data_IF_188901240599
#
_entry.id   IF_188901240599
#
_cell.length_a   1.000
_cell.length_b   1.000
_cell.length_c   1.000
_cell.angle_alpha   90.00
_cell.angle_beta   90.00
_cell.angle_gamma   90.00
#
_symmetry.space_group_name_H-M   'P 1'
#
loop_
_entity.id
_entity.type
_entity.pdbx_description
1 polymer ?
#
# COMPACT_ATOMS: atom_id res chain seq x y z
N UNK A 1 -13.19 -13.85 -54.72
CA UNK A 1 -13.55 -13.09 -53.75
C UNK A 1 -13.77 -14.01 -52.28
N UNK A 2 -12.78 -13.51 -51.42
CA UNK A 2 -12.48 -13.73 -50.34
C UNK A 2 -13.52 -13.24 -49.09
N UNK A 3 -14.21 -13.73 -48.49
CA UNK A 3 -14.95 -13.33 -47.84
C UNK A 3 -14.48 -13.17 -46.11
N UNK A 4 -13.88 -12.00 -45.52
CA UNK A 4 -13.66 -11.82 -44.37
C UNK A 4 -14.13 -12.03 -43.54
N UNK A 5 -14.19 -13.29 -42.55
CA UNK A 5 -15.14 -13.45 -41.73
C UNK A 5 -14.68 -12.55 -40.27
N UNK A 6 -15.19 -11.89 -39.75
CA UNK A 6 -14.49 -10.82 -38.71
C UNK A 6 -15.48 -11.94 -37.62
N UNK A 7 -14.32 -12.50 -36.91
CA UNK A 7 -14.18 -12.76 -35.64
C UNK A 7 -15.02 -11.58 -34.74
N UNK A 8 -15.96 -12.02 -33.68
CA UNK A 8 -16.60 -11.32 -32.71
C UNK A 8 -15.81 -11.05 -31.67
N UNK A 9 -14.89 -9.89 -31.27
CA UNK A 9 -14.67 -9.86 -30.10
C UNK A 9 -15.16 -9.80 -28.90
N UNK A 10 -15.01 -10.82 -28.20
CA UNK A 10 -15.29 -11.10 -26.99
C UNK A 10 -14.81 -10.07 -26.00
N UNK A 11 -15.47 -9.31 -25.56
CA UNK A 11 -15.15 -8.10 -24.55
C UNK A 11 -15.46 -9.08 -23.24
N UNK A 12 -14.41 -9.80 -22.33
CA UNK A 12 -14.20 -10.56 -21.57
C UNK A 12 -14.62 -9.20 -20.49
N UNK A 13 -15.58 -9.80 -19.74
CA UNK A 13 -16.27 -8.65 -18.59
C UNK A 13 -14.89 -8.96 -17.46
N UNK A 14 -15.05 -7.15 -16.93
CA UNK A 14 -14.49 -7.23 -15.69
C UNK A 14 -14.97 -8.03 -14.46
N UNK A 15 -14.46 -8.66 -13.34
CA UNK A 15 -14.39 -9.86 -12.32
C UNK A 15 -14.77 -8.98 -11.62
N UNK A 16 -16.02 -9.00 -10.54
CA UNK A 16 -16.60 -8.25 -10.03
C UNK A 16 -15.54 -8.31 -8.92
N UNK A 17 -15.89 -6.84 -8.11
CA UNK A 17 -14.84 -6.45 -7.04
C UNK A 17 -15.39 -7.60 -5.57
N UNK A 18 -14.58 -8.19 -4.65
CA UNK A 18 -14.60 -8.94 -3.89
C UNK A 18 -14.03 -8.22 -2.73
N UNK A 19 -14.55 -8.30 -1.27
CA UNK A 19 -13.82 -7.66 -0.12
C UNK A 19 -14.62 -8.35 0.99
N UNK A 20 -13.45 -8.57 2.10
CA UNK A 20 -13.78 -9.11 3.32
C UNK A 20 -12.86 -8.54 4.32
N UNK A 21 -13.71 -8.92 5.81
CA UNK A 21 -12.96 -8.22 6.72
C UNK A 21 -13.14 -9.44 8.04
N UNK A 22 -11.81 -10.09 8.62
CA UNK A 22 -11.93 -10.71 9.32
C UNK A 22 -11.17 -10.37 10.58
N UNK A 23 -10.68 -11.52 11.82
CA UNK A 23 -9.87 -10.97 12.86
C UNK A 23 -8.52 -11.96 12.10
N UNK A 24 -7.37 -11.26 12.83
CA UNK A 24 -6.14 -11.52 12.28
C UNK A 24 -6.12 -13.09 12.85
N UNK A 25 -5.72 -13.77 12.36
CA UNK A 25 -5.62 -15.55 12.20
C UNK A 25 -4.80 -15.67 13.31
N UNK A 26 -4.54 -16.90 14.08
CA UNK A 26 -3.69 -16.95 14.79
C UNK A 26 -2.08 -17.22 13.84
N UNK A 27 -2.00 -17.68 13.04
CA UNK A 27 -0.91 -17.79 11.95
C UNK A 27 0.00 -16.74 12.19
N UNK A 28 -1.04 -15.67 11.48
CA UNK A 28 -0.09 -14.64 11.00
C UNK A 28 0.15 -13.66 12.37
N UNK A 29 -0.69 -13.75 13.34
CA UNK A 29 -0.14 -13.01 15.07
C UNK A 29 0.76 -13.34 15.42
N UNK A 30 1.20 -15.15 15.03
CA UNK A 30 2.53 -15.36 15.24
C UNK A 30 3.99 -15.04 14.30
N UNK A 31 3.52 -14.48 13.09
CA UNK A 31 4.78 -13.70 11.98
C UNK A 31 4.70 -12.42 12.44
N UNK A 32 3.36 -11.83 13.05
CA UNK A 32 3.72 -10.06 13.43
C UNK A 32 4.53 -9.89 14.46
N UNK A 33 3.95 -11.05 15.59
CA UNK A 33 4.80 -10.52 17.00
C UNK A 33 5.80 -10.91 17.18
N UNK A 34 6.87 -10.04 17.31
CA UNK A 34 8.72 -9.81 17.56
C UNK A 34 8.97 -8.51 16.57
N UNK A 35 8.79 -8.82 15.04
CA UNK A 35 9.01 -8.06 14.33
C UNK A 35 8.51 -7.04 13.56
N UNK A 36 6.85 -7.23 13.71
CA UNK A 36 6.13 -5.79 13.47
C UNK A 36 4.83 -5.78 14.56
N UNK A 37 4.98 -6.35 15.47
CA UNK A 37 4.21 -6.05 16.70
C UNK A 37 4.66 -6.83 17.90
N UNK A 38 4.92 -5.61 19.20
CA UNK A 38 5.70 -6.19 20.16
C UNK A 38 4.62 -5.47 21.66
N UNK A 39 5.09 -6.11 22.61
CA UNK A 39 4.73 -4.60 23.53
C UNK A 39 4.71 -3.81 23.69
N UNK A 40 3.95 -2.67 23.97
CA UNK A 40 4.10 -1.38 23.79
C UNK A 40 3.67 -1.01 22.14
N UNK A 41 3.28 -1.83 21.62
CA UNK A 41 2.43 -0.70 20.19
C UNK A 41 1.04 -0.36 21.14
N UNK A 42 0.76 0.72 20.00
CA UNK A 42 -0.40 1.72 20.57
C UNK A 42 -1.24 0.47 20.22
N UNK A 43 -1.59 -0.68 19.58
CA UNK A 43 -2.58 -1.22 18.82
C UNK A 43 -2.29 -2.76 19.72
N UNK A 44 -3.60 -3.25 19.85
CA UNK A 44 -3.46 -4.71 20.42
C UNK A 44 -4.51 -5.48 18.97
N UNK A 45 -4.22 -7.20 19.04
CA UNK A 45 -3.95 -7.46 17.92
C UNK A 45 -5.96 -7.83 17.86
N UNK A 46 -6.85 -7.13 18.96
CA UNK A 46 -8.34 -7.11 19.15
C UNK A 46 -8.68 -5.93 18.67
N UNK A 47 -7.92 -5.25 18.52
CA UNK A 47 -8.37 -3.66 17.60
C UNK A 47 -7.61 -3.92 15.74
N UNK A 48 -6.31 -4.74 15.25
CA UNK A 48 -6.50 -5.07 14.19
C UNK A 48 -7.41 -6.24 13.31
N UNK A 49 -7.48 -6.04 12.19
CA UNK A 49 -8.17 -7.14 10.91
C UNK A 49 -7.25 -7.36 10.46
N UNK A 50 -7.48 -8.40 9.30
CA UNK A 50 -7.18 -9.02 7.88
C UNK A 50 -8.19 -8.35 6.98
N UNK A 51 -7.99 -7.21 6.24
CA UNK A 51 -8.69 -6.84 5.02
C UNK A 51 -8.52 -7.52 4.00
N UNK A 52 -9.19 -8.63 3.57
CA UNK A 52 -9.10 -8.81 1.57
C UNK A 52 -9.96 -8.21 0.48
N UNK A 53 -9.09 -7.93 -0.37
CA UNK A 53 -9.65 -7.30 -1.34
C UNK A 53 -9.42 -7.57 -2.57
N UNK A 54 -9.89 -7.61 -4.06
CA UNK A 54 -9.95 -8.01 -5.01
C UNK A 54 -8.83 -6.55 -5.56
N UNK A 55 -7.80 -6.78 -6.26
CA UNK A 55 -7.03 -6.06 -7.26
C UNK A 55 -6.26 -6.21 -8.58
N UNK A 56 -6.09 -5.37 -9.31
CA UNK A 56 -5.44 -5.83 -10.57
C UNK A 56 -3.76 -5.52 -10.43
N UNK A 57 -2.77 -6.91 -10.72
CA UNK A 57 -1.53 -6.91 -11.01
C UNK A 57 -1.12 -5.91 -12.02
N UNK A 58 0.05 -6.23 -11.91
CA UNK A 58 0.99 -5.07 -13.34
C UNK A 58 0.75 -5.98 -14.44
N UNK A 59 0.53 -6.78 -14.68
CA UNK A 59 0.15 -8.17 -15.59
C UNK A 59 -1.47 -8.21 -15.89
N UNK A 60 -1.84 -7.21 -15.25
CA UNK A 60 -3.55 -7.17 -15.98
C UNK A 60 -4.53 -7.98 -15.27
N UNK A 61 -4.15 -9.05 -14.25
CA UNK A 61 -5.13 -9.86 -13.83
C UNK A 61 -5.39 -9.53 -12.70
N UNK A 62 -6.97 -9.87 -12.52
CA UNK A 62 -6.78 -9.84 -10.99
C UNK A 62 -7.11 -10.80 -10.34
N UNK A 63 -6.29 -10.17 -8.59
CA UNK A 63 -5.52 -10.98 -7.88
C UNK A 63 -6.48 -10.46 -6.43
N UNK A 64 -5.89 -11.76 -5.24
CA UNK A 64 -6.81 -11.01 -4.05
C UNK A 64 -5.52 -10.68 -3.31
N UNK A 65 -5.44 -9.32 -2.63
CA UNK A 65 -4.37 -8.70 -1.67
C UNK A 65 -5.18 -8.76 -0.12
N UNK A 66 -4.54 -8.47 0.35
CA UNK A 66 -4.83 -8.90 2.06
C UNK A 66 -3.81 -7.50 2.98
N UNK A 67 -4.85 -6.92 3.49
CA UNK A 67 -3.68 -6.05 4.67
C UNK A 67 -4.05 -5.98 6.16
N UNK A 68 -3.15 -5.80 7.10
CA UNK A 68 -3.20 -6.19 8.30
C UNK A 68 -3.82 -4.64 8.45
N UNK A 69 -5.30 -3.93 8.96
CA UNK A 69 -5.66 -2.12 9.45
C UNK A 69 -6.20 -2.37 10.28
N UNK A 70 -6.80 -1.16 11.05
CA UNK A 70 -7.13 -1.23 12.35
C UNK A 70 -9.10 -2.05 11.91
N UNK A 71 -9.32 -2.11 12.63
CA UNK A 71 -10.36 -2.18 12.66
C UNK A 71 -12.01 -1.16 12.11
N UNK A 72 -11.51 -0.47 12.81
CA UNK A 72 -12.25 1.09 12.33
C UNK A 72 -12.20 1.72 11.13
N UNK A 73 -10.90 1.37 10.36
CA UNK A 73 -10.79 1.79 8.97
C UNK A 73 -10.95 0.87 7.94
N UNK A 74 -11.01 -0.83 8.59
CA UNK A 74 -10.93 -1.70 7.62
C UNK A 74 -12.65 -1.73 6.18
N UNK A 75 -13.46 -0.78 6.91
CA UNK A 75 -14.60 -0.98 6.06
C UNK A 75 -14.23 0.07 4.81
N UNK A 76 -14.20 1.60 5.47
CA UNK A 76 -13.76 2.38 4.72
C UNK A 76 -12.85 2.47 3.42
N UNK A 77 -11.60 1.45 3.98
CA UNK A 77 -10.34 0.97 3.24
C UNK A 77 -11.14 0.10 2.01
N UNK A 78 -11.82 -0.47 2.34
CA UNK A 78 -12.39 -1.43 1.35
C UNK A 78 -13.37 -0.43 0.16
N UNK A 79 -14.04 0.42 0.19
CA UNK A 79 -14.42 1.01 -0.53
C UNK A 79 -13.31 2.20 -1.35
N UNK A 80 -12.02 1.92 -0.57
CA UNK A 80 -11.25 3.06 -1.38
C UNK A 80 -10.73 1.93 -2.16
N UNK A 81 -10.37 0.98 -1.92
CA UNK A 81 -9.77 -0.53 -2.79
C UNK A 81 -10.72 -0.79 -3.58
N UNK A 82 -12.25 -0.91 -3.60
CA UNK A 82 -13.53 -0.68 -4.91
C UNK A 82 -12.69 0.16 -5.63
N UNK A 83 -12.53 1.52 -5.57
CA UNK A 83 -12.26 2.66 -6.38
C UNK A 83 -10.80 1.78 -7.04
N UNK A 84 -9.96 1.61 -6.36
CA UNK A 84 -8.59 1.40 -6.86
C UNK A 84 -8.98 0.32 -8.02
N UNK A 85 -9.51 -0.44 -7.78
CA UNK A 85 -10.18 -1.59 -8.54
C UNK A 85 -11.09 -0.81 -9.48
N UNK A 86 -12.09 0.00 -9.78
CA UNK A 86 -12.35 0.39 -10.88
C UNK A 86 -11.49 1.48 -11.92
N UNK A 87 -10.73 1.82 -11.21
CA UNK A 87 -9.11 2.72 -12.06
C UNK A 87 -8.42 1.42 -12.49
N UNK A 88 -8.19 0.00 -12.50
CA UNK A 88 -7.58 -0.93 -12.82
C UNK A 88 -6.35 -0.22 -12.31
N UNK A 89 -6.26 0.01 -11.45
CA UNK A 89 -4.89 1.16 -10.88
C UNK A 89 -3.68 -0.18 -10.40
N UNK A 90 -2.88 -0.62 -11.00
CA UNK A 90 -2.27 -1.59 -10.79
C UNK A 90 -1.25 -2.02 -9.38
N UNK A 91 -1.31 -2.58 -8.50
CA UNK A 91 -0.43 -2.99 -7.44
C UNK A 91 0.45 -4.17 -7.48
N UNK A 92 1.75 -4.14 -7.20
CA UNK A 92 2.97 -4.89 -7.53
C UNK A 92 2.57 -6.68 -6.68
N UNK A 93 2.58 -6.39 -4.83
CA UNK A 93 2.45 -7.50 -3.94
C UNK A 93 2.01 -6.96 -3.10
N UNK A 94 0.89 -7.34 -2.99
CA UNK A 94 -0.21 -7.18 -1.67
C UNK A 94 -0.76 -8.56 -0.56
N UNK A 95 0.39 -9.40 -0.49
CA UNK A 95 0.01 -10.76 0.03
C UNK A 95 0.32 -10.74 1.91
N UNK A 96 -0.18 -10.92 3.17
CA UNK A 96 0.90 -10.93 4.29
C UNK A 96 1.64 -11.73 3.99
N UNK A 97 1.57 -12.88 3.28
CA UNK A 97 3.14 -13.12 3.51
C UNK A 97 4.17 -12.61 2.01
N UNK A 98 3.98 -11.73 1.83
CA UNK A 98 4.91 -10.60 1.10
C UNK A 98 5.30 -10.00 2.35
N UNK A 99 4.53 -9.12 2.90
CA UNK A 99 4.86 -8.03 3.68
C UNK A 99 5.47 -8.92 5.11
N UNK A 100 5.07 -10.02 5.59
CA UNK A 100 5.19 -10.37 7.16
C UNK A 100 5.72 -11.81 7.10
N UNK A 101 5.83 -12.87 6.03
CA UNK A 101 6.23 -14.15 6.00
C UNK A 101 7.68 -14.19 6.51
N UNK A 102 8.35 -15.24 6.18
CA UNK A 102 9.75 -15.24 6.03
C UNK A 102 10.14 -14.58 5.12
N UNK A 103 11.41 -14.04 5.86
CA UNK A 103 12.84 -12.80 4.77
C UNK A 103 12.92 -14.08 3.37
N UNK A 104 13.13 -15.17 3.45
CA UNK A 104 13.52 -15.92 2.42
C UNK A 104 12.50 -16.03 1.20
N UNK A 105 10.83 -16.05 1.67
CA UNK A 105 9.86 -15.79 0.90
C UNK A 105 9.50 -14.81 0.60
N UNK A 106 9.82 -13.68 0.51
CA UNK A 106 9.17 -11.88 0.43
C UNK A 106 9.72 -11.66 -0.82
N UNK A 107 9.08 -11.49 -1.63
CA UNK A 107 9.23 -10.80 -2.97
C UNK A 107 10.84 -9.90 -2.76
N UNK A 108 11.51 -10.76 -4.12
CA UNK A 108 13.15 -10.50 -4.38
C UNK A 108 12.79 -8.44 -4.77
N UNK A 109 11.93 -8.08 -5.47
CA UNK A 109 11.64 -6.68 -5.40
C UNK A 109 11.21 -5.86 -4.93
N UNK A 110 11.08 -6.37 -3.05
CA UNK A 110 10.59 -5.73 -2.02
C UNK A 110 9.37 -4.88 -2.18
N UNK A 111 8.60 -4.43 -3.28
CA UNK A 111 7.57 -3.56 -3.69
C UNK A 111 5.89 -4.08 -3.13
N UNK A 112 6.64 -3.93 -2.00
CA UNK A 112 5.08 -5.17 -1.47
C UNK A 112 4.39 -3.49 -0.80
N UNK A 113 3.18 -3.33 -1.21
CA UNK A 113 1.88 -3.10 -0.89
C UNK A 113 1.26 -3.12 0.83
N UNK A 114 1.95 -2.68 1.96
CA UNK A 114 1.46 -2.81 3.37
C UNK A 114 0.49 -2.26 4.40
N UNK A 115 0.45 -2.46 5.33
CA UNK A 115 -0.53 -1.43 6.10
C UNK A 115 -0.20 -1.58 7.70
N UNK A 116 0.06 -2.22 8.43
CA UNK A 116 0.53 -2.19 9.74
C UNK A 116 1.67 -2.79 9.83
N UNK A 117 2.51 -1.34 10.80
CA UNK A 117 3.84 -1.92 11.18
C UNK A 117 4.09 -1.35 12.39
N UNK A 118 4.28 -2.07 13.31
CA UNK A 118 4.92 -1.12 15.07
C UNK A 118 5.66 -0.58 15.19
N UNK A 119 6.75 0.58 14.56
CA UNK A 119 7.56 1.08 14.46
C UNK A 119 7.30 2.88 14.67
N UNK A 120 8.39 3.45 15.03
CA UNK A 120 7.83 4.99 15.12
C UNK A 120 7.84 5.71 13.37
N UNK A 121 7.84 6.63 13.28
CA UNK A 121 7.71 7.69 12.16
C UNK A 121 9.21 6.90 12.17
N UNK A 122 10.16 7.55 10.49
CA UNK A 122 11.13 7.55 9.64
C UNK A 122 11.59 8.41 9.46
N UNK A 123 12.92 9.01 9.87
CA UNK A 123 13.63 9.96 9.80
C UNK A 123 13.53 10.52 8.14
N UNK A 124 13.34 11.23 7.65
CA UNK A 124 13.57 12.13 5.91
C UNK A 124 14.70 11.24 5.29
N UNK A 125 14.86 11.26 4.35
CA UNK A 125 16.20 10.32 3.52
C UNK A 125 17.02 11.80 3.49
N UNK A 126 16.98 12.60 3.72
CA UNK A 126 18.23 14.05 3.56
C UNK A 126 18.49 14.03 5.43
N UNK A 127 18.48 13.52 6.24
CA UNK A 127 18.65 13.42 7.07
C UNK A 127 19.66 12.52 7.61
N UNK A 128 20.88 12.86 8.03
CA UNK A 128 22.17 12.24 8.68
C UNK A 128 21.94 11.37 9.72
N UNK A 129 20.71 11.14 10.32
CA UNK A 129 19.97 10.66 11.49
C UNK A 129 19.69 8.98 10.91
N UNK A 130 20.33 7.97 11.22
CA UNK A 130 19.86 6.78 11.00
C UNK A 130 19.04 6.44 12.03
N UNK A 131 18.51 6.97 12.88
CA UNK A 131 17.53 7.00 14.05
C UNK A 131 16.06 6.71 13.15
N UNK A 132 15.64 5.57 13.10
CA UNK A 132 14.05 5.19 13.35
C UNK A 132 13.32 6.33 14.69
N UNK A 133 12.57 7.10 14.26
CA UNK A 133 11.98 7.74 15.94
C UNK A 133 12.83 9.04 15.81
N UNK A 134 11.36 10.11 16.16
CA UNK A 134 11.17 10.93 16.99
C UNK A 134 10.88 11.17 17.89
N UNK A 135 10.43 10.12 18.33
CA UNK A 135 9.64 9.47 19.39
C UNK A 135 7.63 9.45 19.27
N UNK A 136 7.38 9.91 18.10
CA UNK A 136 6.13 9.54 17.92
C UNK A 136 6.46 8.00 16.66
N UNK A 137 5.00 7.59 17.24
CA UNK A 137 4.01 6.28 16.49
C UNK A 137 4.08 6.62 15.25
N UNK A 138 4.79 5.95 14.23
CA UNK A 138 3.73 6.15 12.64
C UNK A 138 2.77 5.77 12.66
N UNK A 139 1.53 6.27 11.65
CA UNK A 139 0.26 6.08 11.21
C UNK A 139 0.26 4.50 11.01
N UNK A 140 1.24 3.61 10.70
CA UNK A 140 1.44 2.36 10.43
C UNK A 140 1.34 1.00 11.71
N UNK A 141 2.06 2.00 12.89
CA UNK A 141 1.53 1.28 14.14
C UNK A 141 0.73 1.39 14.65
N UNK A 142 -0.32 2.10 13.81
CA UNK A 142 -2.18 2.18 14.62
C UNK A 142 -2.75 1.22 13.10
N UNK A 143 -2.10 1.12 12.81
CA UNK A 143 -2.85 0.04 11.20
C UNK A 143 -4.22 1.35 10.81
N UNK A 144 -3.38 2.66 10.62
CA UNK A 144 -4.35 3.46 10.07
C UNK A 144 -3.43 3.98 8.80
N UNK A 145 -2.27 3.40 8.48
CA UNK A 145 -1.84 3.90 7.02
C UNK A 145 -2.01 2.58 6.04
N UNK A 146 -1.29 2.74 4.67
CA UNK A 146 -1.45 2.08 3.83
C UNK A 146 -0.18 2.68 2.55
N UNK A 147 1.03 2.04 2.31
CA UNK A 147 1.79 2.45 1.63
C UNK A 147 1.20 1.34 0.53
N UNK A 148 1.24 2.19 -0.98
CA UNK A 148 1.09 1.46 -2.21
C UNK A 148 2.41 1.33 -3.51
N UNK A 149 2.85 0.56 -3.45
CA UNK A 149 3.86 0.18 -4.62
C UNK A 149 4.80 0.95 -4.41
N UNK A 150 5.69 0.63 -3.37
CA UNK A 150 7.10 1.63 -2.81
C UNK A 150 7.92 2.04 -3.95
N UNK A 151 8.28 1.22 -4.57
CA UNK A 151 9.19 0.95 -5.72
C UNK A 151 8.58 2.45 -6.58
N UNK A 152 7.41 2.70 -6.92
CA UNK A 152 6.80 3.31 -7.67
C UNK A 152 6.25 4.74 -7.52
N UNK A 153 6.22 4.69 -6.13
CA UNK A 153 5.59 5.51 -5.11
C UNK A 153 6.70 6.03 -3.96
N UNK A 154 8.35 6.31 -3.83
CA UNK A 154 9.16 6.56 -2.89
C UNK A 154 9.14 7.23 -2.04
N UNK A 155 9.53 7.21 -0.44
CA UNK A 155 10.03 8.00 0.13
C UNK A 155 10.85 8.97 -0.31
N UNK A 156 10.68 10.39 -0.54
CA UNK A 156 11.89 11.12 -0.91
C UNK A 156 12.10 12.00 -0.17
N UNK A 157 13.22 12.61 0.36
CA UNK A 157 13.62 13.99 0.49
C UNK A 157 14.88 14.58 0.23
N UNK A 158 14.83 15.84 -0.11
CA UNK A 158 16.25 16.54 -0.82
C UNK A 158 16.14 16.02 -1.83
N UNK A 159 15.18 15.66 -2.73
CA UNK A 159 15.40 15.20 -4.27
C UNK A 159 15.87 13.69 -4.56
N UNK A 160 15.94 13.00 -3.04
CA UNK A 160 16.73 11.58 -3.17
C UNK A 160 15.77 10.84 -2.67
N UNK A 161 15.98 9.17 -2.94
CA UNK A 161 15.38 8.24 -2.44
C UNK A 161 16.72 7.06 -1.84
N UNK A 162 16.54 5.83 -1.06
CA UNK A 162 17.13 5.38 -0.63
C UNK A 162 17.08 4.33 -1.61
N UNK A 163 16.20 4.29 -2.29
CA UNK A 163 15.63 2.63 -3.10
C UNK A 163 16.67 3.21 -4.71
N UNK A 164 17.46 2.40 -5.14
CA UNK A 164 18.20 3.11 -6.76
C UNK A 164 16.95 2.60 -7.89
N UNK A 165 16.35 1.66 -7.30
CA UNK A 165 15.29 1.15 -8.60
C UNK A 165 13.68 2.31 -8.52
N UNK A 166 13.63 2.81 -7.10
CA UNK A 166 12.52 4.01 -7.49
C UNK A 166 13.13 5.26 -8.16
N UNK A 167 14.20 5.92 -8.62
CA UNK A 167 15.04 6.80 -9.46
C UNK A 167 14.49 6.85 -10.52
N UNK A 168 13.66 6.29 -11.55
CA UNK A 168 12.86 6.69 -12.54
C UNK A 168 11.80 7.19 -12.25
N UNK A 169 11.25 7.31 -10.93
CA UNK A 169 9.72 7.47 -10.59
C UNK A 169 9.94 8.60 -9.74
N UNK A 170 11.04 9.27 -9.35
CA UNK A 170 11.36 11.00 -8.99
C UNK A 170 10.59 12.00 -9.64
N UNK A 171 10.71 11.44 -11.12
CA UNK A 171 9.97 13.01 -11.92
C UNK A 171 8.43 12.28 -11.62
N UNK A 172 7.52 13.06 -11.13
CA UNK A 172 6.16 12.98 -11.00
C UNK A 172 5.07 13.80 -12.01
N UNK A 173 5.91 14.80 -13.38
CA UNK A 173 5.43 15.37 -14.33
C UNK A 173 5.23 14.30 -15.12
N UNK A 174 5.61 13.29 -15.64
CA UNK A 174 5.51 11.86 -16.57
C UNK A 174 4.69 11.07 -15.63
N UNK A 175 3.34 10.88 -15.34
CA UNK A 175 3.09 9.56 -14.59
C UNK A 175 3.53 8.00 -15.44
N UNK A 176 3.94 7.22 -14.85
CA UNK A 176 4.23 5.91 -15.19
C UNK A 176 2.84 5.20 -14.73
N UNK A 177 3.40 3.73 -15.06
CA UNK A 177 2.19 2.99 -14.27
C UNK A 177 2.72 2.29 -12.78
N UNK A 178 1.50 2.45 -12.07
CA UNK A 178 1.80 1.60 -10.66
C UNK A 178 2.28 3.14 -9.64
N UNK A 179 2.24 4.33 -10.06
CA UNK A 179 2.23 5.27 -9.79
C UNK A 179 1.18 6.26 -9.08
N UNK A 180 1.13 6.86 -8.01
CA UNK A 180 0.06 7.02 -7.88
C UNK A 180 -0.43 8.53 -8.89
N UNK A 181 -1.72 8.44 -8.70
CA UNK A 181 -2.52 9.27 -10.01
C UNK A 181 -3.38 10.82 -8.90
N UNK A 182 -3.59 11.65 -9.42
CA UNK A 182 -4.71 12.23 -8.55
C UNK A 182 -5.96 11.74 -8.26
N UNK A 183 -6.28 10.93 -9.29
CA UNK A 183 -8.07 9.95 -9.04
C UNK A 183 -7.32 8.96 -7.61
N UNK A 184 -6.29 8.01 -7.68
CA UNK A 184 -6.12 7.55 -6.83
C UNK A 184 -6.26 8.20 -4.76
N UNK A 185 -5.36 9.28 -5.50
CA UNK A 185 -5.19 10.37 -3.99
C UNK A 185 -7.14 10.59 -3.77
N UNK A 186 -7.36 11.08 -4.67
CA UNK A 186 -8.98 11.21 -4.17
C UNK A 186 -10.17 10.17 -3.74
N UNK A 187 -9.28 8.60 -4.10
CA UNK A 187 -9.72 7.78 -3.83
C UNK A 187 -9.83 7.53 -2.39
N UNK A 188 -8.59 8.09 -1.51
CA UNK A 188 -8.04 7.85 -0.22
C UNK A 188 -8.66 9.29 0.32
N UNK A 189 -8.86 10.33 0.07
CA UNK A 189 -9.31 11.70 0.28
C UNK A 189 -11.03 11.29 0.45
N UNK A 190 -11.50 10.48 0.07
CA UNK A 190 -12.96 10.37 0.03
C UNK A 190 -13.33 9.58 1.32
N UNK A 191 -12.42 9.16 2.39
CA UNK A 191 -12.39 8.70 3.40
C UNK A 191 -12.02 9.67 4.66
N UNK A 192 -11.78 10.43 3.92
CA UNK A 192 -11.02 11.42 5.05
C UNK A 192 -9.36 11.37 5.17
N UNK A 193 -8.67 10.60 4.14
CA UNK A 193 -7.29 10.30 4.59
C UNK A 193 -6.10 11.44 3.20
N UNK A 194 -5.06 11.73 4.09
CA UNK A 194 -4.05 12.57 3.35
C UNK A 194 -3.23 11.32 2.67
N UNK A 195 -2.69 11.97 2.05
CA UNK A 195 -1.62 11.97 1.22
C UNK A 195 0.29 12.40 1.70
N UNK A 196 0.77 11.81 1.56
CA UNK A 196 2.31 12.34 1.61
C UNK A 196 2.68 12.89 1.07
N UNK A 197 2.62 12.58 -0.51
CA UNK A 197 3.32 13.50 -1.66
C UNK A 197 2.73 14.79 -1.29
N UNK A 198 1.49 15.26 -0.70
CA UNK A 198 1.40 16.21 -0.23
C UNK A 198 2.18 17.34 0.97
N UNK A 199 2.52 16.72 1.64
CA UNK A 199 3.27 16.98 2.53
C UNK A 199 4.04 18.21 2.61
N UNK A 200 4.25 19.38 2.91
CA UNK A 200 5.32 20.42 2.94
C UNK A 200 6.61 19.70 2.96
N UNK A 201 6.92 21.25 2.50
CA UNK A 201 8.88 20.75 2.11
C UNK A 201 9.41 20.01 1.49
N UNK A 202 10.57 19.64 1.19
CA UNK A 202 11.08 18.92 0.69
C UNK A 202 11.50 17.36 0.64
N UNK A 203 10.37 17.19 1.71
CA UNK A 203 10.26 15.29 1.94
C UNK A 203 8.48 15.03 1.39
N UNK A 204 9.01 14.17 0.52
CA UNK A 204 7.32 13.32 0.26
C UNK A 204 7.92 12.22 0.49
N UNK A 205 6.03 11.50 0.91
CA UNK A 205 5.99 10.05 0.75
C UNK A 205 5.37 9.68 -0.06
N UNK A 206 5.21 9.61 -1.52
CA UNK A 206 4.66 8.79 -2.54
C UNK A 206 3.27 7.89 -1.88
N UNK A 207 4.29 6.74 -1.59
CA UNK A 207 3.23 5.52 -0.98
C UNK A 207 2.49 5.26 -0.30
N UNK A 208 2.22 6.91 0.46
CA UNK A 208 2.22 6.90 1.95
C UNK A 208 0.92 7.52 2.06
N UNK A 209 -0.29 6.88 2.24
CA UNK A 209 -1.84 7.40 2.89
C UNK A 209 -2.05 6.91 4.21
N UNK A 210 -2.32 7.91 5.20
CA UNK A 210 -3.09 7.53 6.14
C UNK A 210 -3.80 8.48 6.83
N UNK A 211 -4.81 8.40 8.31
CA UNK A 211 -5.58 8.85 8.76
C UNK A 211 -5.51 9.77 8.80
N UNK A 212 -4.07 10.33 9.53
CA UNK A 212 -3.90 11.86 9.99
C UNK A 212 -3.12 12.44 9.00
N UNK A 213 -2.88 11.87 7.51
CA UNK A 213 -1.83 12.77 6.32
C UNK A 213 -0.76 12.48 6.71
N UNK A 214 -0.17 11.97 7.53
CA UNK A 214 1.16 12.19 8.30
C UNK A 214 1.77 10.72 8.61
#
# INVERSE_FOLDING_TARGET
MLRLVALPLVALAIPPFHWSVAPVPAQVRAELTGPFWHRGCPVTFSQLRVLTVSYWSFDHQVQTGQLVVNARVAKPLARVFNKLYALQFPIRHMQLADAYGPKASRPADTDVSDAFECRQAVASPCSSARSTGNGHWSQHAYGEAVDLNPVENPYVGCGMTRDRRSRPYLDRSHLRRGMVTPKVVAAFRSIGWGWGGAWSGSTKDYMHFSASGH
#
